data_IF_191088920043
#
_entry.id   IF_191088920043
#
_cell.length_a   1.000
_cell.length_b   1.000
_cell.length_c   1.000
_cell.angle_alpha   90.00
_cell.angle_beta   90.00
_cell.angle_gamma   90.00
#
_symmetry.space_group_name_H-M   'P 1'
#
loop_
_entity.id
_entity.type
_entity.pdbx_description
1 polymer ?
#
# COMPACT_ATOMS: atom_id res chain seq x y z
N UNK A 1 2.72 -40.67 -70.58
CA UNK A 1 2.79 -40.64 -69.15
C UNK A 1 2.55 -39.43 -68.80
N UNK A 2 0.95 -38.52 -68.39
CA UNK A 2 0.91 -37.63 -67.61
C UNK A 2 1.20 -37.62 -66.26
N UNK A 3 1.78 -36.21 -65.90
CA UNK A 3 1.93 -36.26 -64.49
C UNK A 3 1.06 -34.73 -64.34
N UNK A 4 0.07 -34.91 -63.74
CA UNK A 4 -1.04 -33.52 -63.04
C UNK A 4 -0.83 -34.08 -61.50
N UNK A 5 -0.16 -33.19 -60.85
CA UNK A 5 -0.84 -33.17 -59.46
C UNK A 5 0.16 -31.87 -58.79
N UNK A 6 -0.42 -30.51 -58.62
CA UNK A 6 -1.64 -30.29 -57.48
C UNK A 6 -0.51 -29.52 -56.34
N UNK A 7 -0.74 -28.15 -56.30
CA UNK A 7 -0.54 -27.22 -55.72
C UNK A 7 -0.96 -27.39 -54.50
N UNK A 8 -0.15 -27.28 -53.07
CA UNK A 8 -0.60 -27.70 -51.77
C UNK A 8 -0.33 -25.90 -51.17
N UNK A 9 -0.91 -24.78 -51.23
CA UNK A 9 -0.76 -23.88 -50.27
C UNK A 9 -0.65 -24.25 -48.72
N UNK A 10 0.54 -24.34 -47.76
CA UNK A 10 0.26 -24.40 -46.69
C UNK A 10 0.45 -23.06 -46.17
N UNK A 11 -1.13 -22.61 -45.31
CA UNK A 11 -1.83 -21.43 -45.11
C UNK A 11 -0.93 -21.77 -43.66
N UNK A 12 0.24 -20.74 -43.16
CA UNK A 12 0.78 -20.55 -41.77
C UNK A 12 -0.21 -20.15 -40.93
N UNK A 13 -0.78 -20.23 -40.28
CA UNK A 13 -1.72 -19.41 -38.71
C UNK A 13 -0.90 -18.68 -37.49
N UNK A 14 -0.09 -18.13 -37.63
CA UNK A 14 0.41 -17.46 -36.95
C UNK A 14 -0.81 -16.60 -35.36
N UNK A 15 -0.57 -18.20 -34.41
CA UNK A 15 -1.08 -17.22 -33.10
C UNK A 15 -0.67 -16.38 -32.40
N UNK A 16 -0.86 -15.02 -32.39
CA UNK A 16 -0.33 -14.18 -31.78
C UNK A 16 -0.93 -14.15 -30.29
N UNK A 17 -0.22 -14.59 -29.27
CA UNK A 17 -0.50 -14.86 -27.62
C UNK A 17 -0.01 -13.46 -27.19
N UNK A 18 -1.06 -12.81 -26.91
CA UNK A 18 -1.37 -11.32 -26.45
C UNK A 18 -1.09 -11.62 -25.05
N UNK A 19 -0.10 -11.71 -24.63
CA UNK A 19 0.83 -11.71 -23.59
C UNK A 19 0.04 -10.50 -22.60
N UNK A 20 -1.02 -10.56 -21.91
CA UNK A 20 -1.73 -9.09 -21.60
C UNK A 20 -1.05 -9.21 -20.03
N UNK A 21 0.65 -9.01 -19.66
CA UNK A 21 1.03 -8.26 -19.05
C UNK A 21 0.39 -7.16 -18.18
N UNK A 22 0.22 -7.13 -16.86
CA UNK A 22 -0.44 -6.54 -16.37
C UNK A 22 0.60 -5.34 -15.91
N UNK A 23 1.23 -4.12 -16.32
CA UNK A 23 2.16 -3.88 -15.84
C UNK A 23 1.88 -3.29 -14.15
N UNK A 24 3.08 -3.95 -13.35
CA UNK A 24 2.74 -3.47 -11.77
C UNK A 24 3.54 -2.32 -12.30
N UNK A 25 2.71 -1.01 -12.15
CA UNK A 25 3.43 0.57 -11.77
C UNK A 25 3.81 -0.20 -10.35
N UNK A 26 5.65 0.31 -10.83
CA UNK A 26 6.09 0.98 -10.00
C UNK A 26 5.77 2.14 -8.90
N UNK A 27 5.22 1.91 -7.41
CA UNK A 27 4.64 3.02 -6.97
C UNK A 27 6.17 3.79 -6.96
N UNK A 28 6.51 5.06 -7.05
CA UNK A 28 7.18 6.14 -7.30
C UNK A 28 7.32 6.84 -5.48
N UNK A 29 8.46 5.78 -4.73
CA UNK A 29 8.13 5.90 -3.24
C UNK A 29 9.86 6.23 -3.33
N UNK A 30 9.74 7.92 -3.50
CA UNK A 30 11.20 8.74 -3.01
C UNK A 30 11.32 9.36 -1.33
N UNK A 31 11.97 8.74 -1.13
CA UNK A 31 12.68 9.56 0.43
C UNK A 31 12.81 10.71 0.40
N UNK A 32 12.09 11.19 1.30
CA UNK A 32 12.15 12.89 1.61
C UNK A 32 13.04 13.20 2.96
N UNK A 33 12.98 12.80 3.82
CA UNK A 33 13.57 12.77 5.18
C UNK A 33 13.11 11.84 6.40
N UNK A 34 13.30 12.05 7.59
CA UNK A 34 13.09 11.52 8.56
C UNK A 34 12.32 12.15 9.79
N UNK A 35 11.86 11.84 10.56
CA UNK A 35 11.22 12.55 12.00
C UNK A 35 11.19 11.68 13.01
N UNK A 36 11.37 11.61 13.92
CA UNK A 36 11.57 10.60 14.97
C UNK A 36 10.97 9.39 15.05
N UNK A 37 12.14 8.45 14.27
CA UNK A 37 11.93 7.55 13.63
C UNK A 37 11.24 6.88 12.72
N UNK A 38 10.62 7.92 12.03
CA UNK A 38 9.72 7.78 11.08
C UNK A 38 10.59 8.13 9.10
N UNK A 39 10.36 7.43 8.38
CA UNK A 39 10.74 8.03 7.32
C UNK A 39 9.40 8.56 6.29
N UNK A 40 10.33 10.21 5.81
CA UNK A 40 8.80 10.89 5.00
C UNK A 40 9.31 10.51 3.72
N UNK A 41 8.05 9.95 3.26
CA UNK A 41 7.99 9.56 2.28
C UNK A 41 7.63 10.32 0.49
N UNK A 42 7.78 10.36 -0.66
CA UNK A 42 6.93 11.43 -1.73
C UNK A 42 6.57 10.03 -2.18
N UNK A 43 5.00 10.08 -1.94
CA UNK A 43 4.26 8.99 -2.73
C UNK A 43 3.38 9.21 -3.92
N UNK A 44 3.49 9.92 -5.48
CA UNK A 44 2.66 10.79 -5.90
C UNK A 44 1.12 10.43 -6.53
N UNK A 45 0.82 9.24 -6.23
CA UNK A 45 -0.16 8.67 -6.45
C UNK A 45 -1.48 9.19 -5.55
N UNK A 46 -0.88 9.95 -4.34
CA UNK A 46 -1.69 10.12 -3.02
C UNK A 46 -1.87 11.55 -3.10
N UNK A 47 -1.73 12.86 -4.16
CA UNK A 47 -1.80 14.22 -4.13
C UNK A 47 -0.26 14.79 -4.01
N UNK A 48 -0.29 15.85 -3.46
CA UNK A 48 1.28 16.30 -3.07
C UNK A 48 1.60 15.20 -2.22
N UNK A 49 1.47 14.25 -1.72
CA UNK A 49 1.91 13.21 -1.91
C UNK A 49 3.18 12.60 -0.98
N UNK A 50 2.96 12.75 0.54
CA UNK A 50 4.17 12.15 1.55
C UNK A 50 3.10 11.45 2.32
N UNK A 51 4.12 10.54 2.38
CA UNK A 51 3.35 9.59 3.83
C UNK A 51 4.71 9.05 4.96
N UNK A 52 4.20 8.80 5.84
CA UNK A 52 5.52 8.49 6.97
C UNK A 52 5.51 6.81 6.92
N UNK A 53 6.64 6.68 7.10
CA UNK A 53 6.92 5.14 6.74
C UNK A 53 7.90 4.72 8.37
N UNK A 54 7.73 3.59 8.78
CA UNK A 54 8.50 3.03 9.63
C UNK A 54 8.68 1.47 9.24
N UNK A 55 9.86 0.83 9.30
CA UNK A 55 10.24 -0.55 9.58
C UNK A 55 9.96 -1.65 10.78
N UNK A 56 9.52 -2.15 10.73
CA UNK A 56 9.08 -3.06 11.99
C UNK A 56 10.45 -4.10 11.96
N UNK A 57 11.18 -4.34 12.32
CA UNK A 57 12.79 -5.32 12.09
C UNK A 57 12.60 -5.54 10.52
N UNK A 58 12.93 -6.46 9.84
CA UNK A 58 13.49 -7.05 8.71
C UNK A 58 12.59 -7.06 6.96
N UNK A 59 11.65 -6.86 8.16
CA UNK A 59 10.76 -7.60 7.01
C UNK A 59 9.16 -6.96 6.74
N UNK A 60 8.68 -6.11 7.78
CA UNK A 60 7.73 -5.27 7.93
C UNK A 60 7.72 -4.19 8.01
N UNK A 61 6.64 -3.56 7.12
CA UNK A 61 6.65 -1.75 7.15
C UNK A 61 4.82 -1.02 7.54
N UNK A 62 4.96 -0.40 8.21
CA UNK A 62 3.74 0.68 8.41
C UNK A 62 3.81 1.77 7.10
N UNK A 63 3.00 1.93 7.19
CA UNK A 63 3.06 3.53 6.20
C UNK A 63 1.35 3.98 7.10
N UNK A 64 1.33 5.61 6.91
CA UNK A 64 0.00 6.30 7.02
C UNK A 64 0.47 7.68 6.64
N UNK A 65 -0.26 8.29 6.03
CA UNK A 65 -0.59 9.44 5.61
C UNK A 65 -1.99 9.60 5.48
N UNK A 66 -2.09 11.28 4.51
CA UNK A 66 -3.78 12.08 4.17
C UNK A 66 -3.22 11.57 2.69
N UNK A 67 -4.37 10.86 1.59
CA UNK A 67 -4.78 11.12 0.46
C UNK A 67 -5.68 12.74 0.30
N UNK A 68 -4.96 13.60 -0.36
CA UNK A 68 -5.08 14.57 -0.87
C UNK A 68 -5.86 14.54 -2.29
N UNK A 69 -5.92 13.68 -3.31
CA UNK A 69 -6.67 13.55 -4.32
C UNK A 69 -8.21 13.71 -4.92
N UNK A 70 -8.44 12.92 -3.81
CA UNK A 70 -10.25 13.28 -3.52
C UNK A 70 -10.56 12.46 -2.42
N UNK A 71 -11.00 14.12 -2.05
CA UNK A 71 -12.15 14.45 -1.03
C UNK A 71 -11.33 13.92 0.51
N UNK A 72 -9.98 14.46 1.04
CA UNK A 72 -8.86 14.33 2.27
C UNK A 72 -9.30 13.32 3.03
N UNK A 73 -8.33 12.02 2.65
CA UNK A 73 -9.11 10.75 3.28
C UNK A 73 -7.47 10.46 4.54
N UNK A 74 -7.97 9.73 4.96
CA UNK A 74 -6.34 9.09 5.94
C UNK A 74 -5.87 7.61 5.12
N UNK A 75 -4.86 7.39 5.46
CA UNK A 75 -4.32 6.04 4.90
C UNK A 75 -3.52 5.66 5.67
N UNK A 76 -3.47 4.21 5.89
CA UNK A 76 -2.86 3.17 6.61
C UNK A 76 -2.61 1.93 5.83
N UNK A 77 -0.89 1.42 5.87
CA UNK A 77 -0.85 0.26 5.49
C UNK A 77 0.01 -0.50 6.16
N UNK A 78 -0.03 -1.58 6.28
CA UNK A 78 0.94 -2.56 6.77
C UNK A 78 1.35 -3.56 5.33
N UNK A 79 2.30 -3.49 5.64
CA UNK A 79 3.09 -4.39 4.60
C UNK A 79 4.29 -5.30 5.02
N UNK A 80 4.76 -6.36 4.28
CA UNK A 80 5.86 -7.21 4.98
C UNK A 80 6.17 -7.50 3.18
N UNK A 81 7.56 -8.38 3.91
CA UNK A 81 9.10 -8.85 2.54
C UNK A 81 8.23 -10.22 2.36
N UNK A 82 7.59 -11.15 3.53
CA UNK A 82 7.37 -12.24 3.22
C UNK A 82 5.73 -12.47 2.81
N UNK A 83 5.22 -13.92 2.33
CA UNK A 83 4.06 -13.48 2.07
C UNK A 83 2.76 -13.65 3.21
N UNK A 84 1.95 -12.30 2.50
CA UNK A 84 0.85 -12.00 3.36
C UNK A 84 -0.58 -12.71 3.03
N UNK A 85 -0.48 -13.47 1.97
CA UNK A 85 -1.34 -14.04 1.78
C UNK A 85 -2.97 -13.44 1.79
N UNK A 86 -2.29 -12.33 1.10
CA UNK A 86 -4.41 -11.16 0.85
C UNK A 86 -4.07 -10.86 -0.81
N UNK A 87 -4.37 -11.46 -1.62
CA UNK A 87 -4.67 -11.39 -3.03
C UNK A 87 -4.79 -9.50 -3.65
N UNK A 88 -3.71 -9.12 -4.46
CA UNK A 88 -4.29 -7.63 -5.24
C UNK A 88 -5.93 -7.33 -4.84
N UNK A 89 -6.25 -6.37 -4.48
CA UNK A 89 -7.83 -5.98 -4.53
C UNK A 89 -8.88 -6.99 -3.23
N UNK A 90 -8.15 -7.63 -2.56
CA UNK A 90 -9.01 -8.36 -2.15
C UNK A 90 -9.15 -8.29 -0.51
N UNK A 91 -10.18 -7.75 -0.04
CA UNK A 91 -10.81 -7.14 0.88
C UNK A 91 -11.03 -8.10 2.68
N UNK A 92 -10.66 -7.35 3.53
CA UNK A 92 -10.23 -8.46 4.48
C UNK A 92 -10.60 -7.36 5.92
N UNK A 93 -11.26 -7.58 6.48
CA UNK A 93 -12.05 -7.02 7.96
C UNK A 93 -10.88 -6.81 8.74
N UNK A 94 -11.09 -5.62 9.43
CA UNK A 94 -9.54 -5.66 10.22
C UNK A 94 -10.08 -4.71 11.49
N UNK A 95 -9.88 -4.50 12.73
CA UNK A 95 -9.81 -4.43 13.63
C UNK A 95 -8.48 -3.40 14.13
N UNK A 96 -8.95 -2.02 14.29
CA UNK A 96 -7.36 -1.50 15.04
C UNK A 96 -8.37 -0.82 16.23
N UNK A 97 -7.18 -1.25 17.27
CA UNK A 97 -7.19 -0.59 18.69
C UNK A 97 -5.89 0.29 18.73
N UNK A 98 -7.12 1.57 19.03
CA UNK A 98 -6.21 2.68 19.39
C UNK A 98 -6.03 2.78 20.94
N UNK A 99 -5.22 2.86 22.03
CA UNK A 99 -5.44 2.84 23.29
C UNK A 99 -6.10 1.76 24.37
N UNK A 100 -6.88 1.23 23.44
CA UNK A 100 -8.03 0.64 23.98
C UNK A 100 -9.56 0.76 23.27
N UNK A 101 -9.63 1.73 22.46
CA UNK A 101 -10.78 2.04 21.51
C UNK A 101 -10.13 1.62 20.43
N UNK A 102 -11.91 0.67 20.29
CA UNK A 102 -11.42 -0.44 18.82
C UNK A 102 -12.42 0.25 18.20
N UNK A 103 -11.88 0.08 16.71
CA UNK A 103 -12.72 0.52 14.98
C UNK A 103 -12.77 -0.36 14.36
N UNK A 104 -13.38 -0.84 13.76
CA UNK A 104 -13.63 -1.56 12.64
C UNK A 104 -13.47 -0.94 10.87
N UNK A 105 -12.60 -1.50 10.35
CA UNK A 105 -12.25 -0.91 8.73
C UNK A 105 -12.53 -2.61 7.75
N UNK A 106 -12.08 -1.62 6.27
CA UNK A 106 -11.81 -3.33 5.75
C UNK A 106 -10.64 -2.71 4.41
N UNK A 107 -9.62 -3.78 4.95
CA UNK A 107 -7.92 -3.67 4.14
C UNK A 107 -8.44 -4.54 2.80
N UNK A 108 -7.50 -3.83 2.17
CA UNK A 108 -7.56 -3.73 0.35
C UNK A 108 -6.17 -4.38 0.09
N UNK A 109 -6.29 -5.72 0.09
CA UNK A 109 -4.85 -7.01 -0.50
C UNK A 109 -3.96 -6.00 -1.35
N UNK A 110 -2.69 -5.11 -1.59
CA UNK A 110 -1.83 -4.55 -2.14
C UNK A 110 -0.52 -4.99 -2.21
N UNK A 111 0.47 -5.60 -3.75
CA UNK A 111 1.81 -5.59 -3.76
C UNK A 111 2.36 -4.82 -4.73
N UNK A 112 3.01 -4.69 -3.76
CA UNK A 112 4.34 -3.43 -4.39
C UNK A 112 5.36 -4.32 -5.02
N UNK A 113 6.56 -3.96 -5.34
CA UNK A 113 7.99 -4.16 -5.69
C UNK A 113 8.35 -4.51 -4.52
N UNK A 114 8.72 -5.67 -4.24
CA UNK A 114 9.06 -6.66 -2.87
C UNK A 114 8.49 -6.58 -1.62
N UNK A 115 6.93 -6.20 -1.92
CA UNK A 115 6.06 -6.42 -0.53
C UNK A 115 4.63 -6.55 -1.17
N UNK A 116 4.67 -7.53 0.10
CA UNK A 116 3.32 -7.43 -0.09
C UNK A 116 2.13 -7.17 1.09
N UNK A 117 0.93 -7.23 0.76
CA UNK A 117 0.09 -6.54 2.32
C UNK A 117 -1.35 -6.24 2.17
N UNK A 118 -1.44 -5.21 2.96
CA UNK A 118 -2.66 -4.63 2.75
C UNK A 118 -2.88 -2.88 2.94
N UNK A 119 -3.80 -2.10 2.53
CA UNK A 119 -4.26 -1.06 3.09
C UNK A 119 -5.50 -1.05 3.77
N UNK A 120 -6.16 0.74 4.54
CA UNK A 120 -7.10 1.31 4.59
C UNK A 120 -7.59 2.10 4.35
N UNK A 121 -8.42 2.64 3.68
CA UNK A 121 -8.96 4.03 3.69
C UNK A 121 -9.55 4.56 5.29
N UNK A 122 -9.53 5.64 5.70
CA UNK A 122 -9.82 6.42 6.97
C UNK A 122 -10.70 7.22 5.98
N UNK A 123 -11.87 7.36 6.30
CA UNK A 123 -12.60 8.71 5.68
C UNK A 123 -13.01 9.82 6.95
N UNK A 124 -12.38 9.60 8.16
CA UNK A 124 -12.20 10.33 8.76
C UNK A 124 -10.59 10.83 8.58
N UNK A 125 -10.11 12.30 8.12
CA UNK A 125 -8.69 12.41 8.02
C UNK A 125 -8.35 13.07 9.67
N UNK A 126 -9.15 13.06 10.49
CA UNK A 126 -8.98 13.83 11.52
C UNK A 126 -8.51 12.78 12.80
N UNK A 127 -8.65 11.46 11.95
CA UNK A 127 -8.70 9.97 13.06
C UNK A 127 -7.10 9.69 13.05
N UNK A 128 -6.39 10.36 11.57
CA UNK A 128 -5.13 9.68 11.56
C UNK A 128 -4.52 10.91 12.02
N UNK A 129 -4.57 12.25 12.39
CA UNK A 129 -4.33 13.45 12.98
C UNK A 129 -4.38 12.80 14.77
N UNK A 130 -5.53 12.05 15.24
CA UNK A 130 -5.30 11.96 16.44
C UNK A 130 -4.58 10.87 16.57
N UNK A 131 -4.89 9.83 15.75
CA UNK A 131 -3.64 8.89 16.19
C UNK A 131 -2.75 8.85 16.39
N UNK A 132 -2.18 9.84 15.62
CA UNK A 132 -0.99 10.33 15.94
C UNK A 132 -0.05 10.59 17.00
N UNK A 133 -1.30 11.39 18.28
CA UNK A 133 -1.10 11.58 19.73
C UNK A 133 -1.08 10.30 20.74
N UNK A 134 -1.54 9.39 20.17
CA UNK A 134 -1.95 8.35 20.96
C UNK A 134 -0.37 7.12 21.53
N UNK A 135 -0.67 6.67 22.04
CA UNK A 135 0.30 5.55 22.77
C UNK A 135 0.80 4.38 21.72
N UNK A 136 -0.41 3.26 21.63
CA UNK A 136 -0.46 2.54 21.29
C UNK A 136 -1.53 2.22 20.27
N UNK A 137 -1.22 1.75 18.69
CA UNK A 137 -1.83 0.59 18.08
C UNK A 137 -1.91 -0.80 17.94
N UNK A 138 -2.88 -1.30 17.55
CA UNK A 138 -2.83 -2.97 17.83
C UNK A 138 -3.75 -3.10 16.30
N UNK A 139 -3.07 -3.61 15.52
CA UNK A 139 -3.86 -3.73 14.35
C UNK A 139 -4.00 -5.87 14.13
N UNK A 140 -5.46 -5.88 14.58
CA UNK A 140 -5.84 -7.22 14.01
C UNK A 140 -6.96 -7.75 12.85
N UNK A 141 -5.73 -8.30 11.56
CA UNK A 141 -6.78 -8.41 10.71
C UNK A 141 -7.26 -9.82 10.68
N UNK A 142 -8.62 -10.35 9.97
CA UNK A 142 -9.07 -11.25 10.27
C UNK A 142 -8.53 -12.32 9.90
N UNK A 143 -8.69 -13.47 11.05
CA UNK A 143 -7.90 -14.68 10.77
C UNK A 143 -6.67 -14.83 10.92
N UNK A 144 -6.11 -13.44 12.03
CA UNK A 144 -4.75 -12.80 11.93
C UNK A 144 -4.57 -13.18 13.41
N UNK A 145 -2.70 -12.91 13.62
CA UNK A 145 -2.49 -12.51 14.98
C UNK A 145 -2.35 -10.89 14.79
N UNK A 146 -2.67 -10.45 16.26
CA UNK A 146 -2.78 -9.08 16.08
C UNK A 146 -1.18 -8.46 16.48
N UNK A 147 -0.97 -7.05 15.71
CA UNK A 147 0.80 -6.63 15.29
C UNK A 147 0.48 -5.57 16.73
N UNK A 148 0.68 -4.96 17.09
CA UNK A 148 0.91 -3.80 17.91
C UNK A 148 2.56 -2.82 17.57
N UNK A 149 1.81 -1.63 17.48
CA UNK A 149 3.04 -0.68 17.52
C UNK A 149 2.98 0.12 18.66
N UNK A 150 3.95 1.17 18.79
CA UNK A 150 3.93 2.56 19.62
C UNK A 150 3.91 3.35 18.75
N UNK A 151 3.27 4.33 19.17
CA UNK A 151 2.84 5.49 18.13
C UNK A 151 3.57 6.82 19.04
N UNK A 152 4.94 6.50 19.54
CA UNK A 152 5.73 7.40 20.15
C UNK A 152 6.38 8.10 19.08
N UNK A 153 6.44 9.80 19.26
CA UNK A 153 7.22 10.31 17.99
C UNK A 153 5.95 10.98 16.61
N UNK A 154 5.07 9.61 16.70
CA UNK A 154 3.86 9.63 15.02
C UNK A 154 3.64 11.37 14.89
N UNK A 155 3.11 11.84 15.98
CA UNK A 155 2.80 13.27 15.50
C UNK A 155 3.77 14.52 15.05
N UNK A 156 5.08 13.95 15.42
CA UNK A 156 5.89 14.86 14.81
C UNK A 156 6.37 14.47 13.74
N UNK A 157 6.34 13.24 13.12
CA UNK A 157 6.67 12.52 11.92
C UNK A 157 5.47 13.18 10.68
N UNK A 158 4.08 13.06 11.21
CA UNK A 158 2.76 13.71 11.11
C UNK A 158 3.30 15.41 10.41
N UNK A 159 4.04 16.11 11.54
CA UNK A 159 4.51 17.66 11.18
C UNK A 159 5.19 17.51 10.24
N UNK A 160 6.53 16.60 10.25
CA UNK A 160 7.20 17.01 8.80
C UNK A 160 7.04 16.32 7.48
N UNK A 161 6.15 14.74 7.67
CA UNK A 161 5.04 15.32 6.79
C UNK A 161 4.10 16.25 5.76
N UNK A 162 3.44 17.16 6.70
CA UNK A 162 2.90 18.17 5.92
C UNK A 162 3.76 18.92 5.74
N UNK A 163 5.19 19.21 6.02
CA UNK A 163 5.87 20.25 5.29
C UNK A 163 6.56 19.84 3.88
N UNK A 164 6.42 18.51 4.14
CA UNK A 164 6.70 17.57 2.56
C UNK A 164 6.05 18.10 1.72
N UNK A 165 4.37 17.62 1.85
CA UNK A 165 3.18 18.26 0.97
C UNK A 165 2.87 19.65 0.51
N UNK A 166 3.14 20.30 2.02
CA UNK A 166 3.46 21.92 1.60
C UNK A 166 4.78 22.31 0.65
N UNK A 167 5.48 21.24 0.39
CA UNK A 167 6.94 21.66 -0.62
C UNK A 167 6.80 21.00 -2.11
N UNK A 168 5.39 20.23 -2.27
CA UNK A 168 5.24 19.06 -3.48
C UNK A 168 4.38 19.64 -4.21
#
# INVERSE_FOLDING_TARGET
>A
MNLTSKTRIVAATAVSLLCSGTTVQAQDMKKYGTAAGWDIVVRGDMGPGCLIAKKLGNDMQIQMGIDETTGRRGYMALYTKLAANVGSGEKRSVIFDVDGQKFSGQATGQQLEGFDGAYVWVNNPDFIYDIAKMKTLTITPEGRQPFALSLAGTDAAMQAMRACQEAN
#
